data_IF_612369852305
#
_entry.id   IF_612369852305
#
_cell.length_a   1.000
_cell.length_b   1.000
_cell.length_c   1.000
_cell.angle_alpha   90.00
_cell.angle_beta   90.00
_cell.angle_gamma   90.00
#
_symmetry.space_group_name_H-M   'P 1'
#
loop_
_entity.id
_entity.type
_entity.pdbx_description
1 polymer ?
#
# COMPACT_ATOMS: atom_id res chain seq x y z
N UNK A 1 -0.17 27.40 15.01
CA UNK A 1 -0.96 26.44 14.83
C UNK A 1 -1.11 26.11 13.45
N UNK A 2 0.12 25.82 12.54
CA UNK A 2 0.28 26.17 10.99
C UNK A 2 0.60 24.50 10.17
N UNK A 3 0.92 23.45 11.56
CA UNK A 3 1.25 22.05 10.83
C UNK A 3 0.02 20.90 10.92
N UNK A 4 -1.45 21.23 11.16
CA UNK A 4 -2.24 20.57 11.03
C UNK A 4 -3.50 20.56 9.78
N UNK A 5 -3.13 21.50 9.23
CA UNK A 5 -4.06 21.90 7.81
C UNK A 5 -3.07 20.83 6.61
N UNK A 6 -2.30 20.53 6.52
CA UNK A 6 -1.65 19.90 5.56
C UNK A 6 -1.27 18.56 5.78
N UNK A 7 -2.30 17.85 7.06
CA UNK A 7 -1.81 16.40 7.68
C UNK A 7 -3.56 16.13 7.11
N UNK A 8 -4.27 16.71 6.68
CA UNK A 8 -5.85 16.17 6.44
C UNK A 8 -5.35 16.08 4.63
N UNK A 9 -4.32 16.34 3.80
CA UNK A 9 -4.19 16.30 2.31
C UNK A 9 -4.16 14.56 2.46
N UNK A 10 -5.35 14.48 1.82
CA UNK A 10 -6.02 12.77 1.35
C UNK A 10 -5.23 11.62 1.30
N UNK A 11 -5.02 10.85 2.82
CA UNK A 11 -4.40 9.71 2.97
C UNK A 11 -3.89 9.02 1.89
N UNK A 12 -2.80 8.85 1.20
CA UNK A 12 -2.93 8.51 0.10
C UNK A 12 -3.30 6.77 -0.43
N UNK A 13 -3.39 6.51 0.39
CA UNK A 13 -3.91 5.04 -0.01
C UNK A 13 -5.16 5.08 0.46
N UNK A 14 -6.30 6.41 -0.02
CA UNK A 14 -7.56 6.56 -0.13
C UNK A 14 -7.38 6.93 -1.64
N UNK A 15 -6.97 7.21 -2.09
CA UNK A 15 -6.52 7.02 -3.75
C UNK A 15 -6.17 6.81 -4.64
N UNK A 16 -4.98 5.49 -3.87
CA UNK A 16 -4.47 4.39 -4.32
C UNK A 16 -4.65 3.29 -3.83
N UNK A 17 -5.16 2.48 -4.40
CA UNK A 17 -5.21 0.88 -4.42
C UNK A 17 -4.03 -0.22 -4.13
N UNK A 18 -4.29 -1.14 -3.59
CA UNK A 18 -2.97 -1.75 -3.30
C UNK A 18 -2.50 -2.05 -4.93
N UNK A 19 -3.27 -2.62 -5.48
CA UNK A 19 -2.53 -3.08 -7.16
C UNK A 19 -2.08 -1.61 -7.77
N UNK A 20 -2.90 -0.34 -7.56
CA UNK A 20 -2.08 0.63 -7.86
C UNK A 20 -0.48 1.27 -7.25
N UNK A 21 -0.21 0.80 -6.12
CA UNK A 21 1.07 0.92 -5.23
C UNK A 21 1.97 0.31 -5.37
N UNK A 22 1.27 -0.95 -5.53
CA UNK A 22 2.08 -2.42 -6.04
C UNK A 22 3.02 -1.64 -7.96
N UNK A 23 2.04 -1.34 -8.39
CA UNK A 23 2.59 -1.11 -9.95
C UNK A 23 3.55 0.29 -10.15
N UNK A 24 3.41 1.33 -9.16
CA UNK A 24 4.32 2.45 -8.68
C UNK A 24 5.28 1.96 -8.36
N UNK A 25 5.37 1.27 -7.16
CA UNK A 25 6.42 0.54 -6.50
C UNK A 25 7.83 -0.33 -6.94
N UNK A 26 6.68 -1.06 -8.01
CA UNK A 26 8.05 -2.08 -8.97
C UNK A 26 7.62 -1.41 -10.20
N UNK A 27 7.48 0.05 -10.78
CA UNK A 27 7.46 0.50 -11.71
C UNK A 27 6.83 -0.27 -12.56
N UNK A 28 6.06 -1.59 -12.42
CA UNK A 28 5.63 -2.41 -13.63
C UNK A 28 3.82 -2.24 -13.51
N UNK A 29 3.40 -1.72 -14.58
CA UNK A 29 1.77 -1.76 -14.69
C UNK A 29 0.98 -2.75 -14.28
N UNK A 30 1.26 -3.98 -14.81
CA UNK A 30 0.58 -5.20 -14.70
C UNK A 30 1.30 -5.73 -13.33
N UNK A 31 1.80 -5.08 -12.07
CA UNK A 31 2.06 -5.49 -10.84
C UNK A 31 1.08 -5.41 -10.01
N UNK A 32 0.37 -7.03 -9.54
CA UNK A 32 -0.73 -6.70 -8.39
C UNK A 32 -0.18 -7.21 -6.86
N UNK A 33 -1.27 -6.66 -6.02
CA UNK A 33 -0.55 -7.10 -4.96
C UNK A 33 -1.20 -8.40 -4.34
N UNK A 34 -0.39 -8.94 -4.04
CA UNK A 34 -0.73 -10.66 -3.63
C UNK A 34 -0.17 -11.02 -1.75
N UNK A 35 -0.57 -9.53 -1.43
CA UNK A 35 0.00 -9.56 0.31
C UNK A 35 -0.57 -10.19 1.60
N UNK A 36 -2.25 -10.80 0.88
CA UNK A 36 -3.45 -10.86 1.85
C UNK A 36 -2.85 -11.47 3.04
N UNK A 37 -1.96 -12.46 3.38
CA UNK A 37 -1.42 -13.19 4.44
C UNK A 37 -0.12 -12.55 5.16
N UNK A 38 -0.05 -11.62 4.43
CA UNK A 38 1.89 -11.00 4.87
C UNK A 38 1.16 -10.01 6.16
N UNK A 39 2.45 -9.43 6.62
CA UNK A 39 2.32 -8.29 7.89
C UNK A 39 1.56 -7.15 6.95
N UNK A 40 0.41 -7.14 7.59
CA UNK A 40 -0.90 -6.15 7.02
C UNK A 40 -0.09 -4.49 7.26
N UNK A 41 -0.49 -3.69 6.24
CA UNK A 41 -0.09 -2.00 6.86
C UNK A 41 1.98 -2.15 7.06
N UNK A 42 2.35 -3.22 7.16
CA UNK A 42 3.93 -2.76 7.10
C UNK A 42 4.74 -3.03 5.58
N UNK A 43 4.09 -4.24 5.26
CA UNK A 43 5.33 -4.36 4.07
C UNK A 43 4.25 -5.04 2.53
N UNK A 44 4.06 -3.98 1.52
CA UNK A 44 3.81 -4.78 0.21
C UNK A 44 4.06 -5.70 -0.14
N UNK A 45 3.00 -6.75 -0.81
CA UNK A 45 3.88 -7.53 -1.61
C UNK A 45 3.14 -7.78 -2.55
N UNK A 46 4.33 -7.71 -3.78
CA UNK A 46 3.88 -7.26 -5.32
C UNK A 46 3.67 -8.26 -6.31
N UNK A 47 3.04 -9.02 -7.20
CA UNK A 47 3.95 -10.06 -7.74
C UNK A 47 4.45 -8.89 -9.10
N UNK A 48 5.55 -9.43 -9.53
CA UNK A 48 6.47 -9.31 -10.51
C UNK A 48 6.24 -9.87 -11.63
N UNK A 49 5.93 -9.54 -12.70
CA UNK A 49 5.92 -10.16 -13.86
C UNK A 49 6.99 -10.35 -14.64
N UNK A 50 8.25 -10.05 -14.42
CA UNK A 50 9.17 -10.15 -14.90
C UNK A 50 10.12 -12.01 -14.29
N UNK A 51 9.77 -11.96 -12.65
CA UNK A 51 10.22 -13.20 -12.16
C UNK A 51 8.70 -13.87 -12.01
N UNK A 52 7.53 -13.39 -12.07
CA UNK A 52 6.46 -14.25 -12.21
C UNK A 52 5.99 -15.01 -10.85
N UNK A 53 6.78 -14.33 -9.92
CA UNK A 53 6.54 -14.60 -8.73
C UNK A 53 6.22 -12.89 -7.17
N UNK A 54 5.46 -13.63 -6.30
CA UNK A 54 4.80 -12.56 -4.91
C UNK A 54 6.27 -12.12 -4.25
N UNK A 55 6.82 -11.30 -4.61
CA UNK A 55 7.89 -10.59 -3.74
C UNK A 55 7.19 -9.55 -2.79
N UNK A 56 8.01 -9.60 -1.48
CA UNK A 56 8.29 -8.03 -0.70
C UNK A 56 8.79 -7.10 -1.20
N UNK A 57 8.44 -5.57 -1.13
CA UNK A 57 8.83 -4.84 -1.63
C UNK A 57 8.95 -3.83 -0.26
N UNK A 58 10.43 -3.33 -0.69
CA UNK A 58 10.61 -2.07 0.71
C UNK A 58 9.89 -1.03 0.62
N UNK A 59 8.26 -1.08 1.08
CA UNK A 59 7.26 -0.23 1.31
C UNK A 59 6.54 -0.64 1.51
N UNK A 60 5.88 0.22 2.85
CA UNK A 60 4.63 -0.11 3.48
C UNK A 60 3.61 0.10 2.87
N UNK A 61 2.36 -0.11 3.32
CA UNK A 61 1.05 0.22 2.39
C UNK A 61 0.55 1.52 2.61
N UNK A 62 0.44 2.12 2.01
CA UNK A 62 0.16 4.06 2.06
C UNK A 62 -1.11 3.93 2.85
N UNK A 63 -0.83 5.22 3.77
CA UNK A 63 -1.86 5.64 5.04
C UNK A 63 -3.09 6.09 4.81
N UNK A 64 -3.92 5.11 4.98
CA UNK A 64 -5.22 4.98 4.72
C UNK A 64 -5.99 3.75 3.65
N UNK A 65 -4.88 3.14 3.21
CA UNK A 65 -4.91 1.83 2.41
C UNK A 65 -6.12 1.59 2.87
N UNK A 66 -7.24 0.51 2.57
CA UNK A 66 -8.35 -0.48 3.01
C UNK A 66 -7.39 -1.99 3.41
N UNK A 67 -7.13 -2.50 4.63
CA UNK A 67 -6.72 -3.52 5.72
C UNK A 67 -7.56 -4.52 6.05
N UNK A 68 -9.36 -4.26 5.79
CA UNK A 68 -10.00 -4.86 6.63
C UNK A 68 -11.97 -4.62 6.19
N UNK A 69 -12.36 -4.87 7.09
CA UNK A 69 -14.18 -3.96 7.05
C UNK A 69 -14.20 -3.00 7.73
N UNK A 70 -14.25 -1.93 7.20
CA UNK A 70 -14.34 -0.65 7.82
C UNK A 70 -12.71 -0.17 8.92
N UNK A 71 -11.36 -0.40 7.85
CA UNK A 71 -10.34 -0.50 8.55
C UNK A 71 -9.45 -0.12 7.50
N UNK A 72 -8.48 0.84 8.22
CA UNK A 72 -7.60 0.89 7.12
C UNK A 72 -5.95 1.32 7.88
N UNK A 73 -4.97 1.55 7.47
CA UNK A 73 -3.63 1.68 7.61
C UNK A 73 -3.49 3.05 7.84
N UNK A 74 -2.90 2.90 9.44
CA UNK A 74 -2.58 4.16 10.30
C UNK A 74 -0.98 3.99 11.00
N UNK A 75 -0.10 4.51 10.39
CA UNK A 75 1.45 4.39 11.47
C UNK A 75 1.35 2.65 11.60
N UNK A 76 1.78 2.06 10.06
CA UNK A 76 1.73 0.72 9.96
C UNK A 76 1.02 0.01 10.74
N UNK A 77 -0.66 0.17 10.50
CA UNK A 77 -1.33 -0.91 11.94
C UNK A 77 -2.72 -0.89 10.81
N UNK A 78 -3.38 -1.67 11.28
CA UNK A 78 -4.64 -2.18 10.66
C UNK A 78 -5.51 -1.94 11.99
#
# INVERSE_FOLDING_TARGET
EKLNKLTNRSKPGKNFTLNQQCSIALRQKESQFCGHSFPVCKQLHCYDVQRRMCLPVEAPWAEGSRCGYNRWCVMGQC
#
